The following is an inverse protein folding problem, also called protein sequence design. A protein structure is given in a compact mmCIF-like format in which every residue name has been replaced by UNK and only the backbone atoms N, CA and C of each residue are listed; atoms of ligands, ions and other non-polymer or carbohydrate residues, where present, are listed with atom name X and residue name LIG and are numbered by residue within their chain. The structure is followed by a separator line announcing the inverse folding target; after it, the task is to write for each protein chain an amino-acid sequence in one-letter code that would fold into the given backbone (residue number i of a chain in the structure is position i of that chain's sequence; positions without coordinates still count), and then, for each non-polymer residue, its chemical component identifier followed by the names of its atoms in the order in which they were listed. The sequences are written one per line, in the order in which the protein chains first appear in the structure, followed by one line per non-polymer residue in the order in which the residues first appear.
data_IF_396689049851
#
_entry.id   IF_396689049851
#
_cell.length_a   1.000
_cell.length_b   1.000
_cell.length_c   1.000
_cell.angle_alpha   90.00
_cell.angle_beta   90.00
_cell.angle_gamma   90.00
#
_symmetry.space_group_name_H-M   'P 1'
#
loop_
_entity.id
_entity.type
_entity.pdbx_description
1 polymer ?
#
# COMPACT_ATOMS: atom_id res chain seq x y z
N UNK A 1 -8.79 1.53 18.38
CA UNK A 1 -8.42 0.68 17.02
C UNK A 1 -8.20 1.88 15.74
N UNK A 2 -7.40 2.33 14.67
CA UNK A 2 -7.50 2.85 14.08
C UNK A 2 -9.00 2.62 13.09
N UNK A 3 -9.89 2.84 12.49
CA UNK A 3 -11.17 2.68 11.74
C UNK A 3 -10.44 2.14 10.91
N UNK A 4 -10.13 0.97 9.90
CA UNK A 4 -10.21 0.26 8.88
C UNK A 4 -11.32 0.48 7.94
N UNK A 5 -10.87 1.12 6.86
CA UNK A 5 -12.22 0.95 5.77
C UNK A 5 -11.58 -0.34 4.86
N UNK A 6 -12.94 -1.05 4.89
CA UNK A 6 -12.85 -2.02 3.66
C UNK A 6 -11.81 -1.31 2.31
N UNK A 7 -11.10 -2.29 1.53
CA UNK A 7 -10.02 -2.20 0.65
C UNK A 7 -11.45 -1.88 -0.88
N UNK A 8 -12.54 -2.64 -0.72
CA UNK A 8 -13.70 -1.92 -1.70
C UNK A 8 -13.93 -0.18 -1.19
N UNK A 9 -14.13 -0.24 -0.12
CA UNK A 9 -14.52 1.05 0.28
C UNK A 9 -13.69 1.94 0.12
N UNK A 10 -12.70 1.82 0.09
CA UNK A 10 -11.39 2.90 -0.88
C UNK A 10 -11.24 3.02 -2.01
N UNK A 11 -11.24 1.87 -2.81
CA UNK A 11 -11.73 2.04 -4.55
C UNK A 11 -12.62 2.73 -4.70
N UNK A 12 -13.90 2.60 -4.29
CA UNK A 12 -15.14 3.04 -4.66
C UNK A 12 -15.10 4.63 -4.52
N UNK A 13 -14.29 5.26 -3.47
CA UNK A 13 -13.64 6.76 -2.92
C UNK A 13 -13.06 7.37 -4.05
N UNK A 14 -11.89 6.41 -4.34
CA UNK A 14 -10.93 6.87 -5.37
C UNK A 14 -11.49 6.77 -7.15
N UNK A 15 -12.42 5.88 -7.17
CA UNK A 15 -13.35 5.99 -8.35
C UNK A 15 -14.27 7.49 -8.31
N UNK A 16 -14.78 7.72 -7.25
CA UNK A 16 -15.43 8.88 -6.65
C UNK A 16 -14.83 10.39 -7.23
N UNK A 17 -13.65 10.22 -6.53
CA UNK A 17 -12.49 11.24 -7.01
C UNK A 17 -12.49 11.44 -8.21
N UNK A 18 -12.12 10.50 -9.41
CA UNK A 18 -11.54 10.41 -10.44
C UNK A 18 -12.80 11.20 -11.19
N UNK A 19 -14.11 10.55 -11.09
CA UNK A 19 -15.71 11.29 -11.85
C UNK A 19 -15.31 12.65 -10.73
N UNK A 20 -15.64 13.05 -9.78
CA UNK A 20 -15.44 13.89 -9.54
C UNK A 20 -14.44 15.70 -10.30
N UNK A 21 -13.19 14.80 -10.20
CA UNK A 21 -12.29 15.93 -10.55
C UNK A 21 -12.75 15.70 -12.72
N UNK A 22 -13.22 14.67 -13.26
CA UNK A 22 -13.73 14.72 -14.43
C UNK A 22 -14.41 15.85 -14.91
N UNK A 23 -15.59 15.65 -13.96
CA UNK A 23 -17.21 16.24 -14.10
C UNK A 23 -17.19 17.86 -14.14
N UNK A 24 -16.12 18.21 -13.27
CA UNK A 24 -16.40 19.62 -12.16
C UNK A 24 -15.17 20.58 -12.59
N UNK A 25 -13.98 19.79 -13.28
CA UNK A 25 -12.66 20.94 -13.85
C UNK A 25 -12.37 21.01 -12.46
N UNK A 26 -12.43 20.99 -11.23
CA UNK A 26 -12.07 21.25 -10.06
C UNK A 26 -10.82 20.75 -9.37
N UNK A 27 -10.05 21.19 -9.22
CA UNK A 27 -8.12 20.80 -8.47
C UNK A 27 -8.63 19.60 -7.44
N UNK A 28 -7.29 18.65 -7.47
CA UNK A 28 -7.73 17.64 -6.78
C UNK A 28 -8.06 17.89 -5.22
N UNK A 29 -7.32 18.78 -4.45
CA UNK A 29 -7.68 19.41 -3.62
C UNK A 29 -9.27 19.35 -2.91
N UNK A 30 -9.92 19.86 -3.94
CA UNK A 30 -11.31 20.87 -4.43
C UNK A 30 -12.21 19.42 -3.97
N UNK A 31 -11.92 18.43 -5.24
CA UNK A 31 -12.48 17.12 -5.05
C UNK A 31 -12.75 16.15 -4.11
N UNK A 32 -10.86 16.15 -3.31
CA UNK A 32 -11.19 15.26 -1.98
C UNK A 32 -11.95 15.71 -0.93
N UNK A 33 -11.83 16.98 -0.39
CA UNK A 33 -12.82 17.55 -0.34
C UNK A 33 -14.63 17.78 -0.53
N UNK A 34 -14.35 17.56 -1.70
CA UNK A 34 -15.83 17.31 -1.66
C UNK A 34 -16.42 15.70 -1.53
N UNK A 35 -15.54 14.78 -1.91
CA UNK A 35 -15.67 13.38 -1.72
C UNK A 35 -15.73 12.60 -0.63
N UNK A 36 -14.96 13.30 0.80
CA UNK A 36 -14.71 13.21 2.09
C UNK A 36 -15.84 13.85 2.77
N UNK A 37 -16.39 14.69 2.30
CA UNK A 37 -17.83 15.27 2.89
C UNK A 37 -18.34 14.58 2.51
N UNK A 38 -19.37 14.06 1.46
CA UNK A 38 -19.98 13.21 0.66
C UNK A 38 -19.76 12.11 1.21
N UNK A 39 -18.81 11.02 1.51
CA UNK A 39 -18.79 9.97 2.42
C UNK A 39 -18.66 10.21 4.04
N UNK A 40 -18.58 11.12 4.42
CA UNK A 40 -18.67 11.08 6.05
C UNK A 40 -17.10 10.89 6.71
N UNK A 41 -16.00 11.05 5.88
CA UNK A 41 -14.57 10.48 6.25
C UNK A 41 -13.69 11.69 6.03
N UNK A 42 -12.39 11.66 6.74
CA UNK A 42 -11.67 12.52 6.99
C UNK A 42 -10.93 12.43 5.38
N UNK A 43 -10.84 13.84 4.68
CA UNK A 43 -10.41 14.35 3.65
C UNK A 43 -9.04 14.03 3.39
N UNK A 44 -8.25 13.86 4.64
CA UNK A 44 -6.55 13.21 4.78
C UNK A 44 -6.44 11.56 4.88
N UNK A 45 -7.74 10.87 4.64
CA UNK A 45 -8.09 9.56 4.11
C UNK A 45 -7.88 9.14 2.71
N UNK A 46 -8.58 10.23 2.11
CA UNK A 46 -8.75 9.86 0.91
C UNK A 46 -7.90 10.42 0.58
N UNK A 47 -6.55 11.35 0.44
CA UNK A 47 -5.59 11.51 0.37
C UNK A 47 -4.19 10.97 -0.07
N UNK A 48 -4.42 9.87 1.36
CA UNK A 48 -3.49 9.14 1.35
C UNK A 48 -3.45 7.77 0.18
N UNK A 49 -4.99 7.82 0.22
CA UNK A 49 -5.53 6.89 -0.61
C UNK A 49 -5.03 6.56 -2.40
N UNK A 50 -5.32 8.50 -2.11
CA UNK A 50 -4.88 8.78 -3.54
C UNK A 50 -3.29 8.70 -4.22
N UNK A 51 -2.48 9.01 -3.19
CA UNK A 51 -0.96 9.35 -3.25
C UNK A 51 -0.42 7.43 -2.96
N UNK A 52 -1.26 6.91 -2.79
CA UNK A 52 -0.83 5.28 -2.18
C UNK A 52 -1.10 4.86 -3.90
N UNK A 53 -2.44 5.11 -4.51
CA UNK A 53 -3.05 4.67 -5.97
C UNK A 53 -1.53 5.19 -7.48
N UNK A 54 -1.41 6.69 -7.09
CA UNK A 54 -0.27 7.19 -7.36
C UNK A 54 1.05 6.26 -8.09
N UNK A 55 1.31 6.25 -6.31
CA UNK A 55 3.07 5.19 -6.11
C UNK A 55 2.64 4.01 -6.76
N UNK A 56 1.26 2.86 -6.42
CA UNK A 56 1.43 2.02 -7.13
C UNK A 56 1.23 1.70 -8.68
N UNK A 57 0.32 2.93 -9.30
CA UNK A 57 0.75 3.10 -10.92
C UNK A 57 1.95 3.32 -11.58
N UNK A 58 2.76 3.93 -10.74
CA UNK A 58 4.26 4.77 -11.12
C UNK A 58 4.17 6.18 -11.10
N UNK A 59 3.31 6.45 -11.35
CA UNK A 59 2.91 8.15 -11.40
C UNK A 59 3.88 8.78 -10.27
N UNK A 60 4.02 8.26 -9.19
CA UNK A 60 5.17 8.93 -8.36
C UNK A 60 6.40 8.22 -7.45
N UNK A 61 7.31 8.82 -7.56
CA UNK A 61 8.44 7.76 -6.84
C UNK A 61 7.78 7.57 -4.78
N UNK A 62 8.05 6.23 -5.03
CA UNK A 62 7.55 5.65 -3.99
C UNK A 62 7.28 3.98 -4.05
N UNK A 63 7.63 3.24 -2.81
CA UNK A 63 7.73 1.81 -2.58
C UNK A 63 6.81 1.06 -2.75
N UNK A 64 6.07 0.38 -3.90
CA UNK A 64 4.65 0.09 -4.17
C UNK A 64 4.32 -0.88 -3.46
N UNK A 65 2.58 -1.05 -3.19
CA UNK A 65 2.44 -2.19 -2.34
C UNK A 65 3.00 -3.65 -3.09
N UNK A 66 3.16 -4.15 -4.64
CA UNK A 66 4.08 -5.14 -4.24
C UNK A 66 5.28 -5.32 -4.34
N UNK A 67 6.02 -4.37 -4.40
CA UNK A 67 7.63 -4.20 -3.97
C UNK A 67 8.00 -4.54 -2.30
N UNK A 68 6.69 -3.86 -1.34
CA UNK A 68 6.83 -3.95 0.02
C UNK A 68 6.45 -5.79 0.39
N UNK A 69 5.50 -6.17 -0.53
CA UNK A 69 4.84 -7.63 -0.51
C UNK A 69 6.37 -8.21 -0.50
N UNK A 70 6.74 -8.10 -1.71
CA UNK A 70 7.88 -9.04 -2.27
C UNK A 70 8.98 -8.77 -1.17
N UNK A 71 9.50 -7.76 -0.87
CA UNK A 71 10.30 -7.34 0.53
C UNK A 71 10.34 -8.33 1.63
N UNK A 72 8.88 -8.35 2.06
CA UNK A 72 8.50 -9.44 3.13
C UNK A 72 8.21 -10.60 2.74
N UNK A 73 8.36 -11.13 1.67
CA UNK A 73 8.30 -12.90 0.77
C UNK A 73 9.86 -12.90 1.11
N UNK A 74 10.60 -11.80 0.58
CA UNK A 74 12.26 -12.69 0.79
C UNK A 74 13.01 -12.41 1.70
N UNK A 75 12.25 -11.49 2.52
CA UNK A 75 12.63 -11.36 4.13
C UNK A 75 12.73 -12.74 5.30
N UNK A 76 11.49 -13.61 4.41
CA UNK A 76 11.23 -14.83 5.13
C UNK A 76 11.97 -15.92 4.68
N UNK A 77 11.90 -16.03 3.13
CA UNK A 77 13.33 -16.83 2.72
C UNK A 77 14.77 -17.08 3.10
N UNK A 78 15.21 -15.49 3.15
CA UNK A 78 16.51 -15.34 3.34
C UNK A 78 16.52 -15.97 5.16
N UNK A 79 15.32 -15.50 5.74
CA UNK A 79 15.68 -15.99 7.22
C UNK A 79 15.46 -17.87 7.46
N UNK A 80 14.72 -18.05 6.50
CA UNK A 80 14.50 -19.18 6.26
C UNK A 80 15.49 -20.19 5.92
N UNK A 81 16.33 -19.92 5.01
CA UNK A 81 17.79 -20.22 4.29
C UNK A 81 18.77 -19.98 4.99
N UNK A 82 18.90 -18.81 5.72
CA UNK A 82 19.81 -18.13 6.96
C UNK A 82 19.72 -19.42 8.00
N UNK A 83 18.75 -20.14 8.70
CA UNK A 83 17.93 -20.94 9.05
C UNK A 83 18.53 -22.24 9.21
N UNK A 84 18.10 -22.89 8.06
CA UNK A 84 18.71 -24.05 6.93
C UNK A 84 20.59 -24.24 7.24
N UNK A 85 21.30 -23.00 6.95
CA UNK A 85 22.30 -23.16 6.94
C UNK A 85 23.18 -22.84 7.94
N UNK A 86 22.84 -22.70 9.62
CA UNK A 86 22.92 -22.51 10.25
C UNK A 86 22.74 -24.53 10.83
N UNK A 87 21.83 -24.44 10.43
CA UNK A 87 21.78 -26.74 10.96
C UNK A 87 22.67 -27.20 10.46
N UNK A 88 22.68 -27.04 8.75
CA UNK A 88 23.79 -27.93 8.23
C UNK A 88 25.57 -27.88 8.34
N UNK A 89 25.71 -26.24 8.76
CA UNK A 89 26.67 -26.02 9.12
C UNK A 89 27.35 -26.72 10.50
N UNK A 90 26.36 -26.91 11.08
CA UNK A 90 26.41 -27.59 12.29
C UNK A 90 26.86 -29.03 12.41
N UNK A 91 26.13 -29.79 11.55
CA UNK A 91 26.19 -31.11 10.65
C UNK A 91 27.86 -31.33 10.30
N UNK A 92 27.92 -30.54 9.52
CA UNK A 92 29.69 -30.40 8.61
C UNK A 92 30.52 -30.29 9.89
N UNK A 93 30.29 -29.73 10.59
CA UNK A 93 31.41 -29.70 11.64
C UNK A 93 31.36 -30.50 12.64
N UNK A 94 30.63 -31.13 13.06
CA UNK A 94 30.56 -32.77 13.92
C UNK A 94 30.81 -34.04 12.73
N UNK A 95 31.49 -33.77 11.91
CA UNK A 95 31.59 -35.05 10.85
C UNK A 95 33.61 -34.75 11.29
N UNK A 96 34.22 -34.00 11.31
CA UNK A 96 35.47 -33.49 11.64
C UNK A 96 36.07 -33.73 12.91
#
# INVERSE_FOLDING_TARGET
MPRQYPPEFRQRALRLLDTTMEVSEVSEFEAIKSVAGKLGIAEESVRRWRRKAQVDAGERPGTSSSEHAEIRKLRRENAELRRANVILGRFSSLET
#
